data_IF_174954187413
#
_entry.id   IF_174954187413
#
_cell.length_a   1.000
_cell.length_b   1.000
_cell.length_c   1.000
_cell.angle_alpha   90.00
_cell.angle_beta   90.00
_cell.angle_gamma   90.00
#
_symmetry.space_group_name_H-M   'P 1'
#
loop_
_entity.id
_entity.type
_entity.pdbx_description
1 polymer ?
#
# COMPACT_ATOMS: atom_id res chain seq x y z
N UNK A 1 -48.72 -29.57 -20.71
CA UNK A 1 -48.35 -28.83 -18.69
C UNK A 1 -46.89 -28.82 -19.15
N UNK A 2 -45.85 -29.12 -19.75
CA UNK A 2 -44.51 -29.17 -19.96
C UNK A 2 -44.35 -28.19 -20.24
N UNK A 3 -44.43 -27.24 -20.75
CA UNK A 3 -44.00 -25.72 -21.45
C UNK A 3 -43.51 -24.92 -19.87
N UNK A 4 -44.78 -24.79 -18.92
CA UNK A 4 -44.82 -23.76 -17.86
C UNK A 4 -43.41 -24.41 -17.19
N UNK A 5 -43.17 -24.97 -16.68
CA UNK A 5 -42.01 -25.76 -15.98
C UNK A 5 -40.51 -25.08 -16.37
N UNK A 6 -40.49 -25.19 -17.40
CA UNK A 6 -39.36 -24.77 -18.45
C UNK A 6 -39.06 -23.00 -18.10
N UNK A 7 -40.02 -22.45 -18.83
CA UNK A 7 -40.13 -20.87 -18.45
C UNK A 7 -39.31 -20.19 -16.75
N UNK A 8 -40.00 -21.44 -15.67
CA UNK A 8 -40.40 -20.48 -14.94
C UNK A 8 -38.57 -20.64 -14.27
N UNK A 9 -37.84 -22.13 -14.67
CA UNK A 9 -36.16 -22.22 -14.61
C UNK A 9 -36.00 -21.71 -15.60
N UNK A 10 -36.19 -21.15 -16.31
CA UNK A 10 -35.02 -19.82 -17.17
C UNK A 10 -35.17 -18.47 -16.14
N UNK A 11 -36.13 -17.95 -15.61
CA UNK A 11 -36.63 -16.94 -15.16
C UNK A 11 -35.79 -16.90 -13.51
N UNK A 12 -35.92 -17.96 -13.16
CA UNK A 12 -34.97 -18.58 -11.64
C UNK A 12 -33.45 -18.32 -12.08
N UNK A 13 -32.96 -18.96 -13.12
CA UNK A 13 -31.48 -18.71 -13.48
C UNK A 13 -31.05 -17.37 -13.42
N UNK A 14 -32.03 -16.46 -14.22
CA UNK A 14 -32.21 -15.02 -14.49
C UNK A 14 -31.91 -14.10 -13.44
N UNK A 15 -32.67 -14.55 -12.40
CA UNK A 15 -33.17 -13.74 -11.26
C UNK A 15 -31.73 -14.24 -10.62
N UNK A 16 -31.02 -15.15 -10.23
CA UNK A 16 -30.05 -15.44 -9.59
C UNK A 16 -28.76 -14.92 -9.89
N UNK A 17 -28.67 -15.17 -11.81
CA UNK A 17 -27.37 -13.86 -12.29
C UNK A 17 -27.58 -12.84 -11.65
N UNK A 18 -28.67 -11.62 -11.92
CA UNK A 18 -28.97 -10.57 -11.84
C UNK A 18 -28.62 -9.84 -10.16
N UNK A 19 -28.95 -10.97 -9.36
CA UNK A 19 -28.14 -10.72 -7.82
C UNK A 19 -27.01 -10.58 -7.29
N UNK A 20 -26.17 -12.12 -8.27
CA UNK A 20 -24.78 -11.98 -7.95
C UNK A 20 -24.26 -10.71 -8.78
N UNK A 21 -24.60 -9.99 -10.06
CA UNK A 21 -24.13 -8.70 -10.69
C UNK A 21 -24.44 -7.64 -9.47
N UNK A 22 -25.44 -7.57 -9.21
CA UNK A 22 -25.82 -6.37 -8.03
C UNK A 22 -24.43 -6.48 -7.01
N UNK A 23 -24.13 -7.60 -6.70
CA UNK A 23 -23.13 -7.70 -5.54
C UNK A 23 -21.37 -7.16 -6.12
N UNK A 24 -21.46 -7.86 -7.53
CA UNK A 24 -20.09 -7.58 -7.75
C UNK A 24 -19.52 -5.80 -8.37
N UNK A 25 -20.29 -5.52 -8.35
CA UNK A 25 -20.34 -3.82 -8.85
C UNK A 25 -19.53 -3.23 -7.61
N UNK A 26 -20.29 -3.25 -6.43
CA UNK A 26 -19.42 -2.33 -5.17
C UNK A 26 -18.22 -3.26 -4.97
N UNK A 27 -17.87 -4.09 -5.00
CA UNK A 27 -16.48 -4.83 -4.91
C UNK A 27 -15.47 -4.48 -5.77
N UNK A 28 -15.83 -4.38 -7.51
CA UNK A 28 -15.41 -3.60 -8.20
C UNK A 28 -14.91 -2.35 -7.89
N UNK A 29 -15.98 -1.46 -7.80
CA UNK A 29 -15.79 -0.36 -7.63
C UNK A 29 -14.44 0.29 -6.67
N UNK A 30 -14.51 -0.55 -5.72
CA UNK A 30 -13.79 -0.70 -4.32
C UNK A 30 -12.33 -0.83 -4.57
N UNK A 31 -12.40 -2.00 -5.64
CA UNK A 31 -11.29 -2.46 -5.85
C UNK A 31 -10.32 -1.62 -7.07
N UNK A 32 -10.81 -0.80 -8.32
CA UNK A 32 -10.56 -0.11 -8.98
C UNK A 32 -10.37 1.36 -8.36
N UNK A 33 -10.65 1.90 -7.10
CA UNK A 33 -10.21 2.61 -6.41
C UNK A 33 -8.66 2.58 -5.95
N UNK A 34 -8.87 1.11 -5.46
CA UNK A 34 -7.53 0.93 -4.92
C UNK A 34 -6.90 1.03 -5.81
N UNK A 35 -6.68 0.11 -6.85
CA UNK A 35 -5.71 -0.08 -7.90
C UNK A 35 -5.65 1.01 -8.28
N UNK A 36 -6.12 2.09 -8.62
CA UNK A 36 -5.91 3.52 -9.18
C UNK A 36 -5.33 4.19 -7.73
N UNK A 37 -5.02 4.09 -6.56
CA UNK A 37 -4.48 4.39 -5.46
C UNK A 37 -2.84 4.31 -5.68
N UNK A 38 -2.63 2.82 -6.15
CA UNK A 38 -1.91 1.93 -5.95
C UNK A 38 -0.86 2.49 -7.27
N UNK A 39 -1.99 3.50 -8.53
CA UNK A 39 -1.06 3.40 -9.56
C UNK A 39 -0.07 5.10 -9.58
N UNK A 40 -1.10 5.83 -8.81
CA UNK A 40 -1.01 7.39 -8.59
C UNK A 40 0.45 7.33 -7.56
N UNK A 41 0.07 6.13 -6.04
CA UNK A 41 1.72 6.07 -5.61
C UNK A 41 2.68 5.50 -6.04
N UNK A 42 2.78 4.85 -7.72
CA UNK A 42 3.87 4.44 -8.15
C UNK A 42 3.76 5.63 -9.64
N UNK A 43 3.32 6.80 -9.30
CA UNK A 43 3.51 7.68 -10.67
C UNK A 43 3.18 7.03 -12.11
N UNK A 44 2.64 5.74 -12.08
CA UNK A 44 2.08 5.12 -13.17
C UNK A 44 0.73 4.58 -13.24
N UNK A 45 0.11 5.10 -14.72
CA UNK A 45 -1.13 5.43 -15.33
C UNK A 45 -1.17 3.51 -14.72
N UNK A 46 -3.11 3.62 -14.57
CA UNK A 46 -3.96 2.38 -14.49
C UNK A 46 -3.40 1.72 -15.64
N UNK A 47 -3.16 0.13 -16.16
CA UNK A 47 -3.42 -0.30 -17.77
C UNK A 47 -4.42 0.06 -18.44
N UNK A 48 -4.71 0.29 -19.50
CA UNK A 48 -5.70 0.46 -20.39
C UNK A 48 -7.03 -0.83 -20.03
N UNK A 49 -6.27 -1.97 -20.05
CA UNK A 49 -7.02 -2.95 -19.92
C UNK A 49 -7.72 -3.10 -18.49
N UNK A 50 -7.39 -2.33 -17.99
CA UNK A 50 -7.76 -2.45 -16.30
C UNK A 50 -8.80 -0.98 -15.94
N UNK A 51 -9.13 -0.41 -16.93
CA UNK A 51 -9.73 0.98 -17.18
C UNK A 51 -11.05 1.18 -17.16
N UNK A 52 -11.35 -0.05 -18.65
CA UNK A 52 -12.83 -0.35 -18.64
C UNK A 52 -13.56 -1.67 -18.41
N UNK A 53 -13.57 -1.65 -17.34
CA UNK A 53 -14.27 -2.29 -16.15
C UNK A 53 -13.64 -4.40 -16.29
N UNK A 54 -12.58 -4.11 -15.46
CA UNK A 54 -12.30 -5.51 -15.60
C UNK A 54 -13.07 -6.27 -14.57
N UNK A 55 -12.75 -7.83 -14.71
CA UNK A 55 -13.30 -8.32 -13.43
C UNK A 55 -12.32 -8.06 -11.85
N UNK A 56 -12.74 -7.84 -10.73
CA UNK A 56 -12.58 -8.15 -9.27
C UNK A 56 -11.09 -8.51 -9.36
N UNK A 57 -11.32 -9.57 -10.14
CA UNK A 57 -9.93 -10.82 -9.70
C UNK A 57 -8.51 -10.67 -10.63
N UNK A 58 -8.94 -9.61 -11.35
CA UNK A 58 -7.87 -8.95 -12.57
C UNK A 58 -6.89 -7.61 -11.53
N UNK A 59 -7.82 -7.04 -10.62
CA UNK A 59 -7.90 -5.75 -10.23
C UNK A 59 -6.97 -5.88 -8.72
N UNK A 60 -7.01 -7.45 -8.07
CA UNK A 60 -6.91 -7.73 -6.90
C UNK A 60 -5.53 -8.39 -6.92
N UNK A 61 -5.40 -8.64 -8.14
CA UNK A 61 -3.98 -9.43 -8.88
C UNK A 61 -2.94 -8.53 -8.84
N UNK A 62 -3.32 -7.31 -9.82
CA UNK A 62 -2.41 -5.70 -9.95
C UNK A 62 -2.14 -4.99 -8.47
N UNK A 63 -3.23 -4.90 -7.74
CA UNK A 63 -2.92 -4.80 -6.26
C UNK A 63 -1.92 -5.66 -5.58
N UNK A 64 -2.03 -7.08 -5.50
CA UNK A 64 -1.21 -7.56 -5.00
C UNK A 64 0.17 -7.56 -4.99
N UNK A 65 0.21 -7.51 -6.93
CA UNK A 65 1.81 -7.65 -7.69
C UNK A 65 2.46 -6.10 -7.17
N UNK A 66 1.56 -4.91 -7.65
CA UNK A 66 2.22 -3.71 -7.33
C UNK A 66 2.61 -3.60 -5.53
N UNK A 67 1.75 -4.10 -4.54
CA UNK A 67 1.95 -3.74 -3.38
C UNK A 67 3.09 -4.69 -2.75
N UNK A 68 3.10 -5.91 -3.17
CA UNK A 68 4.78 -6.24 -2.95
C UNK A 68 6.01 -5.42 -3.53
N UNK A 69 5.71 -5.16 -4.96
CA UNK A 69 6.99 -4.39 -5.69
C UNK A 69 7.31 -2.72 -4.55
N UNK A 70 5.89 -1.75 -4.35
CA UNK A 70 6.48 -1.15 -2.84
C UNK A 70 6.66 -1.50 -1.64
N UNK A 71 6.27 -2.97 -1.05
CA UNK A 71 6.74 -3.19 -0.04
C UNK A 71 8.05 -3.38 0.53
N UNK A 72 8.83 -4.11 -0.82
CA UNK A 72 9.64 -4.63 -0.75
C UNK A 72 10.39 -4.26 -1.94
N UNK A 73 10.49 -3.03 -2.63
CA UNK A 73 11.22 -2.62 -3.57
C UNK A 73 13.13 -2.93 -3.76
N UNK A 74 13.72 -2.99 -4.41
CA UNK A 74 15.13 -3.49 -4.69
C UNK A 74 16.15 -2.35 -4.49
N UNK A 75 15.95 -1.90 -3.05
CA UNK A 75 16.30 -0.90 -2.14
C UNK A 75 17.62 -0.46 -2.50
N UNK A 76 18.54 -1.90 -2.17
CA UNK A 76 20.09 -2.41 -2.44
C UNK A 76 20.24 -1.23 -3.63
N UNK A 77 19.59 -0.84 -5.21
CA UNK A 77 20.13 -0.39 -6.27
C UNK A 77 19.63 1.25 -5.89
N UNK A 78 18.38 1.01 -5.47
CA UNK A 78 17.88 2.79 -5.33
C UNK A 78 17.70 3.54 -3.79
N UNK A 79 18.39 2.66 -3.14
CA UNK A 79 18.32 3.23 -1.48
C UNK A 79 17.48 3.75 -1.12
N UNK A 80 17.42 5.09 -0.38
CA UNK A 80 16.09 5.70 -0.04
C UNK A 80 14.96 6.23 -1.22
N UNK A 81 15.12 5.81 -2.20
CA UNK A 81 14.09 6.37 -3.38
C UNK A 81 13.34 4.80 -3.29
N UNK A 82 13.77 4.31 -3.08
CA UNK A 82 12.78 2.66 -3.40
C UNK A 82 11.37 2.84 -2.81
N UNK A 83 11.15 3.42 -1.42
CA UNK A 83 10.47 3.70 -0.46
C UNK A 83 9.15 5.01 -0.88
N UNK A 84 9.78 5.93 -1.57
CA UNK A 84 9.07 6.61 -2.01
C UNK A 84 7.55 6.23 -2.27
N UNK A 85 7.15 5.13 -3.10
CA UNK A 85 5.85 4.66 -3.32
C UNK A 85 5.23 4.38 -2.13
N UNK A 86 5.60 3.78 -1.16
CA UNK A 86 5.33 3.15 -0.10
C UNK A 86 5.30 4.23 0.94
N UNK A 87 5.90 5.04 1.25
CA UNK A 87 5.83 6.35 1.84
C UNK A 87 4.60 6.96 1.84
N UNK A 88 4.20 7.32 0.33
CA UNK A 88 3.10 7.79 -0.34
C UNK A 88 1.45 7.14 0.18
N UNK A 89 1.86 6.03 -0.54
CA UNK A 89 0.64 4.77 0.32
C UNK A 89 0.44 5.05 1.58
N UNK A 90 1.45 4.94 2.39
CA UNK A 90 1.54 5.33 4.20
C UNK A 90 0.79 6.30 4.43
N UNK A 91 0.96 7.49 3.76
CA UNK A 91 0.09 8.75 3.86
C UNK A 91 0.91 10.17 3.98
N UNK A 92 2.67 9.96 3.64
CA UNK A 92 3.63 10.83 4.00
C UNK A 92 2.94 11.72 3.17
N UNK A 93 2.63 13.51 3.09
CA UNK A 93 2.68 14.54 2.34
C UNK A 93 3.61 14.58 1.26
N UNK A 94 3.40 15.07 -0.05
CA UNK A 94 4.46 15.49 -0.60
C UNK A 94 5.34 16.52 -0.55
N UNK A 95 4.98 17.46 -0.08
CA UNK A 95 6.13 18.06 0.99
C UNK A 95 7.36 17.63 1.81
N UNK A 96 6.79 16.49 2.58
CA UNK A 96 7.98 16.13 3.39
C UNK A 96 9.04 15.49 2.79
N UNK A 97 8.34 14.65 1.69
CA UNK A 97 9.54 13.52 0.67
C UNK A 97 11.10 13.68 0.22
N UNK A 98 11.14 14.85 0.75
CA UNK A 98 12.52 15.10 0.51
C UNK A 98 13.27 14.97 1.69
N UNK A 99 12.99 15.14 2.75
CA UNK A 99 13.33 15.07 4.13
C UNK A 99 13.46 13.77 4.55
N UNK A 100 12.06 13.30 4.36
CA UNK A 100 11.86 11.52 4.91
C UNK A 100 13.06 10.91 3.96
N UNK A 101 13.12 11.32 2.86
CA UNK A 101 14.01 10.30 2.24
C UNK A 101 15.84 10.66 2.56
N UNK A 102 16.16 11.79 3.33
CA UNK A 102 17.35 12.27 3.87
C UNK A 102 17.42 11.03 5.20
N UNK A 103 15.93 10.97 5.83
CA UNK A 103 16.33 10.34 6.87
C UNK A 103 16.22 9.24 7.10
N UNK A 104 15.75 8.50 6.11
CA UNK A 104 16.04 7.26 5.28
C UNK A 104 17.36 6.91 5.01
N UNK A 105 17.69 8.08 4.34
CA UNK A 105 19.02 7.45 4.13
C UNK A 105 20.29 7.61 5.28
N UNK A 106 20.01 8.46 5.81
CA UNK A 106 20.86 8.51 7.59
C UNK A 106 20.66 7.46 8.51
N UNK A 107 19.43 6.99 8.42
CA UNK A 107 19.09 6.36 9.34
C UNK A 107 19.62 5.18 9.65
N UNK A 108 19.27 4.40 8.17
CA UNK A 108 19.24 2.86 7.60
C UNK A 108 20.20 2.37 6.17
N UNK A 109 20.18 3.41 5.73
CA UNK A 109 20.76 3.68 4.15
C UNK A 109 19.20 3.29 3.20
N UNK A 110 18.60 3.05 3.85
CA UNK A 110 17.66 2.29 3.16
C UNK A 110 17.13 1.03 3.33
N UNK A 111 17.87 0.11 4.53
CA UNK A 111 17.91 -1.01 5.10
C UNK A 111 16.31 -1.27 5.53
N UNK A 112 15.12 -1.91 5.44
CA UNK A 112 14.36 -1.59 6.87
C UNK A 112 14.64 -3.04 7.30
N UNK A 113 15.50 -3.77 7.43
CA UNK A 113 15.83 -4.97 8.40
C UNK A 113 17.03 -4.49 9.46
N UNK A 114 17.51 -2.72 9.54
CA UNK A 114 18.71 -2.45 10.14
C UNK A 114 17.73 -2.47 11.52
N UNK A 115 19.25 -3.32 12.16
CA UNK A 115 19.15 -3.42 13.69
C UNK A 115 20.36 -2.93 14.21
N UNK A 116 20.25 -1.41 14.66
CA UNK A 116 21.79 -1.24 14.97
C UNK A 116 22.33 -1.89 16.48
N UNK A 117 23.45 -2.67 16.78
CA UNK A 117 23.77 -3.34 17.77
C UNK A 117 24.46 -2.14 19.30
N UNK A 118 23.29 -2.65 20.26
CA UNK A 118 23.67 -1.81 21.67
C UNK A 118 22.79 -0.70 21.38
N UNK A 119 21.31 -0.58 20.50
CA UNK A 119 20.56 0.67 20.57
C UNK A 119 19.40 0.35 20.16
N UNK A 120 18.79 0.66 21.09
CA UNK A 120 16.94 0.62 20.73
C UNK A 120 16.44 0.85 19.36
N UNK A 121 16.98 1.86 18.34
CA UNK A 121 16.33 1.86 17.35
C UNK A 121 16.72 1.13 16.40
N UNK A 122 15.33 0.80 15.18
CA UNK A 122 15.17 -0.39 14.56
C UNK A 122 14.27 -0.09 13.51
N UNK A 123 14.67 -0.46 12.05
CA UNK A 123 13.97 -0.81 10.74
C UNK A 123 14.24 0.43 10.00
N UNK A 124 13.72 0.81 8.94
CA UNK A 124 13.68 2.12 8.13
C UNK A 124 14.16 3.31 8.60
N UNK A 125 13.20 3.74 9.42
CA UNK A 125 13.67 5.38 10.33
C UNK A 125 13.88 5.35 11.59
N UNK A 126 14.66 3.85 12.12
CA UNK A 126 15.44 3.79 13.03
C UNK A 126 14.25 4.21 14.31
N UNK A 127 13.42 3.60 14.61
CA UNK A 127 12.51 3.99 15.70
C UNK A 127 12.67 2.82 16.65
N UNK A 128 12.41 3.59 17.86
CA UNK A 128 12.47 2.99 19.65
C UNK A 128 11.91 1.81 19.58
N UNK A 129 12.48 0.62 19.41
CA UNK A 129 11.35 -0.38 19.42
C UNK A 129 10.50 -0.57 21.19
N UNK A 130 10.89 -0.20 21.98
CA UNK A 130 10.26 0.02 23.31
C UNK A 130 9.32 0.83 23.62
N UNK A 131 8.87 1.09 22.10
CA UNK A 131 7.27 1.89 21.35
C UNK A 131 6.24 1.17 21.72
N UNK A 132 5.98 -0.14 20.99
CA UNK A 132 5.40 -0.83 20.67
C UNK A 132 5.25 -2.53 20.35
N UNK A 133 4.09 -3.09 20.60
CA UNK A 133 4.02 -4.85 20.39
C UNK A 133 3.99 -4.70 18.47
N UNK A 134 4.10 -3.91 17.44
CA UNK A 134 4.16 -4.28 16.48
C UNK A 134 5.67 -4.43 15.73
N UNK A 135 5.85 -4.78 14.97
CA UNK A 135 6.68 -5.19 13.99
C UNK A 135 7.00 -4.03 12.88
N UNK A 136 8.23 -3.30 13.50
CA UNK A 136 9.02 -2.49 13.16
C UNK A 136 9.99 -2.47 11.62
N UNK A 137 10.46 -4.20 11.90
CA UNK A 137 11.39 -4.61 10.66
C UNK A 137 10.22 -4.66 9.43
N UNK A 138 8.81 -4.55 9.64
CA UNK A 138 7.64 -4.47 8.06
C UNK A 138 8.02 -2.50 7.94
N UNK A 139 8.42 -2.22 7.17
CA UNK A 139 8.74 -0.96 5.96
C UNK A 139 7.57 -0.17 5.76
N UNK A 140 6.66 -0.80 6.27
CA UNK A 140 5.18 -0.06 5.71
C UNK A 140 4.65 0.26 7.04
N UNK A 141 4.65 -0.39 8.43
CA UNK A 141 4.70 -0.40 9.29
C UNK A 141 5.27 1.02 10.07
N UNK A 142 6.90 0.29 9.95
CA UNK A 142 8.03 1.77 10.23
C UNK A 142 7.15 2.88 9.65
N UNK A 143 7.21 2.92 8.40
CA UNK A 143 6.76 4.34 7.85
C UNK A 143 5.35 4.82 8.34
N UNK A 144 4.64 4.22 8.72
CA UNK A 144 3.24 4.64 9.28
C UNK A 144 3.41 5.03 10.52
N UNK A 145 4.04 4.54 11.46
CA UNK A 145 4.68 4.71 12.94
C UNK A 145 5.36 6.04 12.75
N UNK A 146 6.06 6.19 12.09
CA UNK A 146 7.32 7.34 11.85
C UNK A 146 6.22 8.65 11.30
N UNK A 147 5.51 8.33 10.29
CA UNK A 147 4.14 9.19 10.40
C UNK A 147 3.91 9.81 11.49
N UNK A 148 3.09 8.89 12.40
CA UNK A 148 2.84 9.77 13.60
C UNK A 148 3.52 10.01 14.71
N UNK A 149 4.94 9.76 14.37
CA UNK A 149 5.98 10.53 15.14
C UNK A 149 6.03 12.01 14.57
N UNK A 150 5.80 11.99 13.42
CA UNK A 150 6.41 13.01 12.44
C UNK A 150 4.94 14.59 12.80
N UNK A 151 3.67 14.14 12.63
CA UNK A 151 2.77 14.69 12.78
C UNK A 151 2.71 15.17 14.48
N UNK A 152 3.15 14.63 15.16
CA UNK A 152 2.80 14.93 16.80
C UNK A 152 3.84 16.03 16.65
N UNK A 153 5.17 15.51 16.27
CA UNK A 153 6.68 16.10 16.79
C UNK A 153 7.35 16.99 15.77
N UNK A 154 6.90 17.29 14.43
CA UNK A 154 7.60 17.04 13.11
C UNK A 154 8.84 16.48 13.27
N UNK A 155 9.97 16.98 12.77
CA UNK A 155 11.16 16.08 12.61
C UNK A 155 12.15 15.81 13.63
N UNK A 156 11.32 16.65 15.01
CA UNK A 156 12.35 16.50 16.51
C UNK A 156 12.89 15.05 16.51
N UNK A 157 12.24 13.91 16.36
CA UNK A 157 12.66 12.35 16.92
C UNK A 157 13.91 12.37 15.93
N UNK A 158 14.35 12.89 15.13
CA UNK A 158 14.75 12.69 13.85
C UNK A 158 15.91 14.10 13.49
N UNK A 159 16.11 14.98 14.88
CA UNK A 159 16.82 15.85 14.46
C UNK A 159 18.40 16.05 13.74
N UNK A 160 18.98 14.45 14.88
CA UNK A 160 20.35 14.80 14.22
C UNK A 160 20.63 14.65 12.74
N UNK A 161 19.75 14.04 11.95
CA UNK A 161 19.72 13.61 10.81
C UNK A 161 19.26 14.40 9.86
N UNK A 162 18.09 15.63 10.29
CA UNK A 162 17.08 15.92 9.36
C UNK A 162 17.19 17.60 9.05
N UNK A 163 18.98 18.09 10.02
CA UNK A 163 19.29 19.17 9.92
C UNK A 163 20.96 18.80 8.90
#
# INVERSE_FOLDING_TARGET
MRCALIILCLFGILVCCAAEAKAVRPALKQARKHATAHAVCLGKPLPKSLRKTQSVRRLRRYINRTWRKMRYPNWRRYNSFAWIPLARHAGWPESTVPMLRKVIRRESDGNPRLIDPGSPYIGLMQIGHYHTSVNLLNPYTNLRYGLLMWKKNGWVPWRSTAW
#
